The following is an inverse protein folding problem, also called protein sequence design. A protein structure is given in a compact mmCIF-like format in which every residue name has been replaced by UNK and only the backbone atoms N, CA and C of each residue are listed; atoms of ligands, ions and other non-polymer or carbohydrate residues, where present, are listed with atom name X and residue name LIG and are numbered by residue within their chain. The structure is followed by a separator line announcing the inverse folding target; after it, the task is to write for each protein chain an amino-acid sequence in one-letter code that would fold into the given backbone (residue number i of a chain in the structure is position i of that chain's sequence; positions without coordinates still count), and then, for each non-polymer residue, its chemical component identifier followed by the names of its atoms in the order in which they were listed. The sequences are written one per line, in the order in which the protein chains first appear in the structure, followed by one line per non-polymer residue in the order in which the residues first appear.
data_IF_404134907152
#
_entry.id   IF_404134907152
#
_cell.length_a   1.000
_cell.length_b   1.000
_cell.length_c   1.000
_cell.angle_alpha   90.00
_cell.angle_beta   90.00
_cell.angle_gamma   90.00
#
_symmetry.space_group_name_H-M   'P 1'
#
loop_
_entity.id
_entity.type
_entity.pdbx_description
1 polymer ?
#
# COMPACT_ATOMS: atom_id res chain seq x y z
N UNK A 1 -1.40 0.13 -24.50
CA UNK A 1 -2.68 -0.38 -24.91
C UNK A 1 -3.31 -1.15 -25.98
N UNK A 2 -2.68 -0.36 -26.89
CA UNK A 2 -3.01 -1.83 -28.52
C UNK A 2 -2.22 -2.89 -28.32
N UNK A 3 -1.03 -2.31 -27.58
CA UNK A 3 0.07 -3.83 -27.59
C UNK A 3 -0.87 -4.94 -26.86
N UNK A 4 -0.98 -4.36 -25.42
CA UNK A 4 -1.67 -5.44 -24.05
C UNK A 4 -2.95 -6.22 -24.94
N UNK A 5 -4.08 -5.76 -25.32
CA UNK A 5 -5.47 -5.96 -26.17
C UNK A 5 -4.91 -6.74 -27.27
N UNK A 6 -4.15 -6.38 -28.50
CA UNK A 6 -3.94 -7.01 -29.66
C UNK A 6 -2.99 -7.74 -29.84
N UNK A 7 -2.10 -8.19 -28.98
CA UNK A 7 -0.91 -8.90 -28.38
C UNK A 7 -1.09 -10.08 -27.45
N UNK A 8 -2.03 -10.01 -26.61
CA UNK A 8 -1.98 -10.79 -25.58
C UNK A 8 -2.76 -12.03 -25.77
N UNK A 9 -2.00 -13.13 -25.49
CA UNK A 9 -2.56 -14.89 -25.28
C UNK A 9 -3.52 -14.42 -24.67
N UNK A 10 -3.47 -14.06 -23.24
CA UNK A 10 -4.24 -14.06 -22.46
C UNK A 10 -5.36 -12.84 -22.64
N UNK A 11 -6.61 -13.34 -22.71
CA UNK A 11 -7.81 -12.75 -23.39
C UNK A 11 -8.80 -12.10 -22.07
N UNK A 12 -8.97 -12.86 -20.71
CA UNK A 12 -9.88 -13.23 -20.10
C UNK A 12 -9.07 -11.76 -18.60
N UNK A 13 -9.51 -10.14 -19.13
CA UNK A 13 -8.53 -9.21 -18.82
C UNK A 13 -9.62 -7.77 -18.79
N UNK A 14 -9.88 -6.85 -17.82
CA UNK A 14 -10.51 -5.39 -18.24
C UNK A 14 -9.41 -4.81 -17.54
N UNK A 15 -9.42 -3.58 -17.75
CA UNK A 15 -8.30 -2.72 -17.59
C UNK A 15 -8.83 -1.30 -16.99
N UNK A 16 -8.52 -0.33 -16.07
CA UNK A 16 -9.18 0.55 -15.16
C UNK A 16 -8.04 1.63 -15.37
N UNK A 17 -8.33 2.67 -16.24
CA UNK A 17 -7.82 3.88 -16.43
C UNK A 17 -7.99 5.11 -15.87
N UNK A 18 -6.92 5.54 -14.68
CA UNK A 18 -7.46 7.02 -14.15
C UNK A 18 -7.30 7.75 -14.46
N UNK A 19 -8.08 8.48 -15.03
CA UNK A 19 -7.86 9.77 -15.49
C UNK A 19 -7.70 10.96 -14.58
N UNK A 20 -6.41 11.96 -15.30
CA UNK A 20 -6.56 12.96 -14.40
C UNK A 20 -8.05 14.22 -14.84
N UNK A 21 -8.19 14.50 -14.04
CA UNK A 21 -9.44 15.89 -14.28
C UNK A 21 -9.00 16.64 -15.39
N UNK A 22 -8.15 17.35 -16.12
CA UNK A 22 -7.52 18.37 -16.94
C UNK A 22 -7.15 17.07 -17.93
N UNK A 23 -7.35 16.02 -17.94
CA UNK A 23 -6.85 14.92 -19.15
C UNK A 23 -7.82 15.38 -20.48
N UNK A 24 -7.15 15.72 -21.79
CA UNK A 24 -8.23 16.40 -22.75
C UNK A 24 -9.00 15.22 -23.55
N UNK A 25 -10.47 16.00 -23.86
CA UNK A 25 -11.37 14.83 -24.13
C UNK A 25 -11.15 13.91 -25.10
N UNK A 26 -10.45 14.86 -26.20
CA UNK A 26 -9.93 13.85 -27.31
C UNK A 26 -9.12 12.74 -27.30
N UNK A 27 -8.44 12.81 -26.08
CA UNK A 27 -6.99 11.80 -26.00
C UNK A 27 -7.80 10.57 -24.87
N UNK A 28 -8.76 11.33 -24.00
CA UNK A 28 -10.06 10.03 -23.16
C UNK A 28 -10.25 9.44 -23.99
N UNK A 29 -11.12 10.02 -24.76
CA UNK A 29 -11.89 9.04 -26.25
C UNK A 29 -10.93 8.35 -26.86
N UNK A 30 -9.90 8.78 -27.29
CA UNK A 30 -8.94 8.11 -28.06
C UNK A 30 -8.53 6.88 -27.05
N UNK A 31 -8.30 6.86 -26.20
CA UNK A 31 -7.83 6.06 -25.23
C UNK A 31 -9.25 4.94 -24.75
N UNK A 32 -10.08 5.27 -24.71
CA UNK A 32 -11.28 4.54 -24.36
C UNK A 32 -11.36 3.67 -25.56
N UNK A 33 -11.38 4.28 -26.78
CA UNK A 33 -11.87 3.42 -28.28
C UNK A 33 -10.62 2.55 -28.44
N UNK A 34 -8.99 2.55 -27.74
CA UNK A 34 -8.65 2.01 -28.15
C UNK A 34 -8.15 0.31 -26.98
N UNK A 35 -9.58 0.63 -25.95
CA UNK A 35 -9.73 -0.44 -25.20
C UNK A 35 -10.43 -1.55 -25.85
N UNK A 36 -11.10 -1.39 -27.30
CA UNK A 36 -12.15 -2.00 -27.89
C UNK A 36 -13.68 -2.40 -26.35
N UNK A 37 -13.95 -1.62 -25.76
CA UNK A 37 -14.85 -2.00 -24.68
C UNK A 37 -14.33 -2.21 -23.61
N UNK A 38 -13.46 -2.54 -23.48
CA UNK A 38 -12.54 -3.49 -21.91
C UNK A 38 -11.89 -2.31 -20.67
N UNK A 39 -12.23 -1.08 -21.07
CA UNK A 39 -11.75 0.09 -20.60
C UNK A 39 -12.97 0.65 -19.43
N UNK A 40 -12.59 0.43 -18.44
CA UNK A 40 -13.43 1.03 -16.80
C UNK A 40 -12.68 2.54 -16.92
N UNK A 41 -13.18 3.69 -17.13
CA UNK A 41 -12.91 4.83 -16.63
C UNK A 41 -13.09 5.15 -15.05
N UNK A 42 -11.69 5.84 -14.32
CA UNK A 42 -12.12 6.29 -13.26
C UNK A 42 -11.61 7.57 -12.92
N UNK A 43 -12.06 8.30 -12.46
CA UNK A 43 -12.01 10.20 -12.52
C UNK A 43 -10.79 10.15 -11.24
N UNK A 44 -10.12 11.26 -11.35
CA UNK A 44 -8.92 11.82 -10.52
C UNK A 44 -9.00 13.17 -10.40
N UNK A 45 -9.42 13.78 -9.28
CA UNK A 45 -9.80 15.47 -9.03
C UNK A 45 -9.31 15.76 -8.37
N UNK A 46 -7.97 15.40 -7.62
CA UNK A 46 -7.04 15.75 -7.30
C UNK A 46 -5.61 16.26 -7.43
N UNK A 47 -4.44 16.81 -6.87
CA UNK A 47 -2.95 16.97 -7.58
C UNK A 47 -2.55 15.65 -7.26
N UNK A 48 -1.46 15.11 -8.65
CA UNK A 48 -0.59 14.23 -8.90
C UNK A 48 -0.26 13.17 -7.55
N UNK A 49 -0.97 12.06 -7.23
CA UNK A 49 -0.25 11.24 -6.34
C UNK A 49 -0.61 9.80 -6.56
N UNK A 50 0.92 9.39 -7.39
CA UNK A 50 0.73 7.97 -7.80
C UNK A 50 0.38 6.78 -6.98
N UNK A 51 0.45 6.91 -5.32
CA UNK A 51 -0.57 5.91 -4.61
C UNK A 51 -1.71 5.60 -4.78
N UNK A 52 -2.31 6.98 -4.62
CA UNK A 52 -3.77 7.09 -4.62
C UNK A 52 -4.31 7.10 -5.97
N UNK A 53 -3.84 7.48 -6.81
CA UNK A 53 -4.56 6.84 -8.04
C UNK A 53 -4.37 5.53 -8.13
N UNK A 54 -3.19 4.80 -7.84
CA UNK A 54 -3.19 3.18 -7.96
C UNK A 54 -4.65 2.46 -7.12
N UNK A 55 -4.41 3.54 -5.91
CA UNK A 55 -5.68 2.85 -5.09
C UNK A 55 -6.79 3.01 -6.02
N UNK A 56 -7.06 4.14 -6.39
CA UNK A 56 -8.52 4.48 -7.05
C UNK A 56 -8.47 3.74 -8.37
N UNK A 57 -7.72 3.20 -9.05
CA UNK A 57 -7.45 2.30 -9.82
C UNK A 57 -7.81 0.67 -9.16
N UNK A 58 -7.53 0.28 -8.16
CA UNK A 58 -7.57 -0.47 -7.57
C UNK A 58 -8.91 -0.89 -7.04
N UNK A 59 -9.69 -0.01 -6.46
CA UNK A 59 -10.71 0.14 -6.42
C UNK A 59 -12.04 0.26 -7.08
N UNK A 60 -11.36 0.25 -8.40
CA UNK A 60 -12.43 0.34 -9.45
C UNK A 60 -12.21 -1.16 -10.51
N UNK A 61 -11.38 -1.84 -9.81
CA UNK A 61 -11.36 -3.15 -10.31
C UNK A 61 -12.30 -4.08 -9.60
N UNK A 62 -12.47 -4.95 -10.27
CA UNK A 62 -13.09 -6.42 -9.44
C UNK A 62 -12.44 -8.21 -9.79
N UNK A 63 -11.12 -7.74 -10.35
CA UNK A 63 -10.40 -8.91 -11.07
C UNK A 63 -9.99 -9.64 -9.39
N UNK A 64 -9.58 -10.79 -9.70
CA UNK A 64 -9.02 -11.46 -8.75
C UNK A 64 -7.63 -11.27 -8.32
N UNK A 65 -6.73 -10.97 -9.86
CA UNK A 65 -5.20 -10.06 -9.99
C UNK A 65 -5.15 -8.75 -10.72
N UNK A 66 -4.62 -8.36 -9.57
CA UNK A 66 -4.47 -6.82 -10.48
C UNK A 66 -2.75 -6.65 -10.93
N UNK A 67 -3.04 -6.32 -11.86
CA UNK A 67 -1.66 -5.91 -12.96
C UNK A 67 -1.50 -4.56 -12.65
N UNK A 68 -0.72 -4.35 -11.95
CA UNK A 68 -0.14 -2.73 -11.80
C UNK A 68 0.35 -2.57 -13.41
N UNK A 69 0.04 -1.27 -14.06
CA UNK A 69 1.26 -1.45 -15.36
C UNK A 69 0.84 -0.04 -15.89
N UNK A 70 2.30 0.67 -15.91
CA UNK A 70 2.76 2.00 -16.26
C UNK A 70 2.07 2.20 -17.66
N UNK A 71 1.97 3.59 -17.87
CA UNK A 71 1.24 3.89 -19.06
C UNK A 71 1.94 3.76 -20.37
N UNK A 72 3.36 4.64 -19.89
CA UNK A 72 4.61 4.37 -20.52
C UNK A 72 5.27 2.48 -20.84
N UNK A 73 4.55 1.61 -20.43
CA UNK A 73 4.89 0.14 -20.85
C UNK A 73 3.99 -0.76 -21.79
N UNK A 74 5.34 -1.20 -22.71
CA UNK A 74 4.57 -2.09 -23.62
C UNK A 74 4.76 -3.29 -23.01
N UNK A 75 3.74 -4.28 -23.84
CA UNK A 75 4.08 -5.68 -23.99
C UNK A 75 4.43 -6.55 -25.06
N UNK A 76 5.51 -6.59 -24.85
CA UNK A 76 6.46 -6.99 -26.14
C UNK A 76 6.36 -8.31 -26.72
N UNK A 77 5.90 -9.55 -25.54
CA UNK A 77 6.07 -10.96 -25.43
C UNK A 77 4.17 -11.09 -25.56
N UNK A 78 3.85 -11.87 -26.25
CA UNK A 78 2.23 -12.20 -26.29
C UNK A 78 1.77 -13.22 -25.00
N UNK A 79 2.15 -13.55 -24.77
CA UNK A 79 2.44 -15.17 -23.17
C UNK A 79 2.78 -14.14 -22.20
N UNK A 80 3.51 -12.74 -22.01
CA UNK A 80 3.89 -12.15 -20.67
C UNK A 80 2.39 -12.38 -19.73
N UNK A 81 1.45 -12.50 -19.82
CA UNK A 81 0.50 -12.57 -18.96
C UNK A 81 0.01 -13.50 -18.40
N UNK A 82 0.06 -15.19 -19.63
CA UNK A 82 -0.06 -16.29 -19.15
C UNK A 82 0.83 -16.55 -18.42
N UNK A 83 2.08 -16.27 -18.77
CA UNK A 83 3.29 -16.64 -17.72
C UNK A 83 3.35 -15.89 -16.58
N UNK A 84 2.69 -14.59 -16.35
CA UNK A 84 2.44 -14.17 -14.88
C UNK A 84 1.61 -14.62 -14.07
N UNK A 85 -0.02 -14.95 -14.24
CA UNK A 85 -0.90 -15.69 -14.10
C UNK A 85 -0.08 -16.94 -13.42
N UNK A 86 0.07 -18.13 -14.51
CA UNK A 86 0.92 -19.18 -14.01
C UNK A 86 1.30 -19.05 -13.14
N UNK A 87 2.71 -18.14 -12.95
CA UNK A 87 3.23 -18.16 -11.59
C UNK A 87 2.72 -17.73 -10.21
N UNK A 88 1.40 -17.00 -10.79
CA UNK A 88 0.62 -16.78 -9.36
C UNK A 88 -0.17 -17.78 -9.11
N UNK A 89 -0.15 -19.07 -9.65
CA UNK A 89 -0.99 -20.33 -9.49
C UNK A 89 -0.52 -21.13 -8.39
N UNK A 90 0.56 -20.63 -7.94
CA UNK A 90 1.71 -21.17 -7.01
C UNK A 90 1.18 -20.33 -5.82
N UNK A 91 0.82 -20.77 -4.51
CA UNK A 91 0.01 -20.03 -3.41
C UNK A 91 1.23 -19.48 -2.56
N UNK A 92 2.59 -19.59 -2.68
CA UNK A 92 3.62 -19.29 -2.23
C UNK A 92 4.07 -17.97 -2.71
N UNK A 93 3.48 -17.49 -4.31
CA UNK A 93 3.90 -16.21 -4.90
C UNK A 93 2.72 -15.09 -4.56
N UNK A 94 2.90 -14.06 -3.99
CA UNK A 94 2.21 -13.18 -3.60
C UNK A 94 2.15 -12.08 -4.98
N UNK A 95 3.65 -12.05 -5.79
CA UNK A 95 3.50 -11.27 -6.78
C UNK A 95 4.82 -11.33 -7.77
N UNK A 96 4.19 -11.03 -9.13
CA UNK A 96 5.19 -11.70 -10.60
C UNK A 96 5.46 -10.13 -11.08
N UNK A 97 6.72 -10.51 -11.66
CA UNK A 97 6.71 -9.26 -12.71
C UNK A 97 7.49 -10.15 -13.88
N UNK A 98 7.57 -9.05 -14.61
CA UNK A 98 8.40 -9.61 -15.63
C UNK A 98 9.84 -8.98 -15.91
N UNK A 99 10.78 -9.30 -16.73
CA UNK A 99 11.95 -8.91 -17.06
C UNK A 99 11.62 -7.37 -17.53
N UNK A 100 12.36 -6.70 -17.19
CA UNK A 100 11.99 -4.76 -17.80
C UNK A 100 13.13 -4.47 -18.51
N UNK A 101 12.81 -3.88 -19.69
CA UNK A 101 13.33 -2.77 -20.70
C UNK A 101 13.65 -1.89 -20.87
N UNK A 102 14.66 -0.79 -20.93
CA UNK A 102 14.07 0.32 -21.33
C UNK A 102 13.84 0.70 -22.78
N UNK A 103 13.43 1.64 -23.42
CA UNK A 103 13.43 1.63 -24.92
C UNK A 103 14.32 1.28 -25.59
N UNK A 104 15.73 1.54 -24.81
CA UNK A 104 16.88 1.45 -26.06
C UNK A 104 17.53 -0.26 -25.91
N UNK A 105 16.40 -1.16 -25.45
CA UNK A 105 16.88 -2.44 -24.97
C UNK A 105 17.47 -3.17 -24.25
N UNK A 106 18.14 -2.04 -23.34
CA UNK A 106 18.84 -2.20 -21.92
C UNK A 106 17.69 -2.68 -20.86
N UNK A 107 18.07 -3.83 -19.63
CA UNK A 107 17.89 -4.14 -18.99
C UNK A 107 17.34 -2.66 -17.80
N UNK A 108 15.49 -2.74 -18.06
CA UNK A 108 15.46 -1.90 -16.41
C UNK A 108 15.48 -2.03 -15.53
N UNK A 109 14.97 -3.21 -15.35
CA UNK A 109 14.97 -4.49 -14.36
C UNK A 109 14.71 -5.53 -14.63
N UNK A 110 15.40 -6.34 -13.32
CA UNK A 110 15.47 -7.69 -13.50
C UNK A 110 15.15 -8.61 -12.03
N UNK A 111 14.01 -7.61 -11.06
CA UNK A 111 13.89 -7.79 -10.12
C UNK A 111 15.28 -7.37 -9.09
N UNK A 112 14.62 -7.00 -7.76
CA UNK A 112 15.31 -6.17 -6.87
C UNK A 112 16.12 -7.39 -5.72
N UNK A 113 17.08 -7.17 -5.40
CA UNK A 113 17.28 -7.78 -4.54
C UNK A 113 17.85 -6.67 -2.72
N UNK A 114 17.42 -7.64 -1.86
CA UNK A 114 17.60 -6.17 -0.49
C UNK A 114 18.59 -6.95 0.34
N UNK A 115 19.91 -6.62 0.29
CA UNK A 115 21.03 -6.81 0.78
C UNK A 115 22.25 -5.53 0.82
N UNK A 116 22.39 -4.88 2.15
CA UNK A 116 21.24 -4.64 2.62
C UNK A 116 20.72 -3.37 1.93
N UNK A 117 20.49 -2.64 1.07
CA UNK A 117 19.84 -1.67 0.28
C UNK A 117 19.45 -2.38 -0.71
N UNK A 118 18.18 -2.01 -0.99
CA UNK A 118 17.36 -2.44 -2.16
C UNK A 118 18.29 -2.23 -3.49
N UNK A 119 18.81 -2.74 -4.58
CA UNK A 119 18.77 -2.39 -5.74
C UNK A 119 18.74 -3.38 -7.22
N UNK A 120 18.34 -2.80 -8.36
CA UNK A 120 17.71 -3.50 -9.35
C UNK A 120 18.50 -4.41 -10.05
N UNK A 121 18.65 -5.62 -10.21
CA UNK A 121 19.18 -6.61 -10.93
C UNK A 121 20.01 -6.01 -12.00
N UNK A 122 20.98 -6.18 -12.87
CA UNK A 122 21.52 -5.91 -13.98
C UNK A 122 20.95 -4.89 -14.79
N UNK A 123 20.25 -3.64 -13.88
CA UNK A 123 20.04 -2.54 -14.86
C UNK A 123 21.30 -1.89 -15.60
N UNK A 124 20.46 -1.32 -16.81
CA UNK A 124 21.43 -0.70 -18.33
C UNK A 124 22.45 -1.64 -18.41
N UNK A 125 22.21 -3.16 -18.64
CA UNK A 125 23.24 -4.08 -19.16
C UNK A 125 22.48 -4.57 -20.77
N UNK A 126 23.25 -5.29 -21.62
CA UNK A 126 22.83 -5.81 -22.92
C UNK A 126 21.53 -6.51 -22.06
N UNK A 127 20.40 -6.54 -23.19
CA UNK A 127 19.07 -7.68 -23.43
C UNK A 127 19.69 -9.00 -23.31
N UNK A 128 21.07 -9.49 -24.12
CA UNK A 128 21.71 -10.65 -23.98
C UNK A 128 22.07 -10.99 -22.37
N UNK A 129 22.29 -10.32 -21.85
CA UNK A 129 22.93 -10.10 -20.59
C UNK A 129 22.44 -11.53 -19.57
N UNK A 130 23.09 -12.72 -19.26
CA UNK A 130 22.59 -13.98 -18.64
C UNK A 130 22.39 -13.73 -17.14
N UNK A 131 23.31 -12.66 -16.87
CA UNK A 131 23.29 -12.57 -15.39
C UNK A 131 24.21 -14.01 -14.72
N UNK A 132 24.92 -13.59 -13.24
CA UNK A 132 25.89 -14.74 -12.41
C UNK A 132 24.71 -16.03 -12.69
N UNK A 133 25.66 -16.93 -13.13
CA UNK A 133 24.97 -18.70 -13.28
C UNK A 133 23.73 -18.55 -14.10
N UNK A 134 23.42 -17.76 -15.20
CA UNK A 134 22.60 -17.69 -15.98
C UNK A 134 20.73 -17.68 -15.14
N UNK A 135 20.94 -16.83 -14.05
CA UNK A 135 20.24 -16.12 -13.43
C UNK A 135 19.00 -15.21 -14.49
N UNK A 136 19.16 -15.10 -15.37
CA UNK A 136 18.09 -14.11 -16.37
C UNK A 136 17.68 -15.08 -16.97
N UNK A 137 17.96 -16.70 -17.16
CA UNK A 137 17.48 -17.17 -18.61
C UNK A 137 16.14 -18.12 -17.40
N UNK A 138 15.99 -17.96 -16.12
CA UNK A 138 15.46 -19.09 -15.58
C UNK A 138 14.29 -17.99 -14.76
N UNK A 139 12.56 -18.54 -14.38
CA UNK A 139 12.30 -18.24 -13.48
C UNK A 139 12.42 -17.95 -11.96
N UNK A 140 12.57 -17.21 -11.30
CA UNK A 140 12.94 -17.52 -9.93
C UNK A 140 12.69 -16.06 -8.82
N UNK A 141 12.76 -16.21 -7.54
CA UNK A 141 12.45 -15.68 -6.69
C UNK A 141 13.16 -14.19 -6.74
N UNK A 142 12.97 -13.28 -5.98
CA UNK A 142 13.05 -11.92 -5.81
C UNK A 142 13.14 -11.23 -4.82
N UNK A 143 13.36 -10.48 -3.98
CA UNK A 143 12.85 -9.35 -2.96
C UNK A 143 12.17 -8.90 -3.55
N UNK A 144 11.49 -8.27 -4.17
CA UNK A 144 11.02 -7.60 -5.18
C UNK A 144 10.43 -7.28 -6.53
N UNK A 145 10.11 -6.86 -7.40
CA UNK A 145 9.81 -6.84 -8.84
C UNK A 145 9.32 -4.65 -8.69
N UNK A 146 9.80 -4.30 -9.62
CA UNK A 146 9.26 -2.66 -10.20
C UNK A 146 7.49 -2.23 -10.33
N UNK A 147 6.99 -2.09 -9.55
CA UNK A 147 5.20 -1.68 -10.22
C UNK A 147 4.98 -1.04 -11.67
N UNK A 148 6.14 -1.20 -12.06
CA UNK A 148 6.01 -0.54 -13.59
C UNK A 148 5.39 -1.78 -14.50
N UNK A 149 5.26 -3.05 -13.89
CA UNK A 149 4.53 -4.37 -14.38
C UNK A 149 4.74 -4.93 -13.43
N UNK A 150 3.22 -5.51 -12.34
CA UNK A 150 3.74 -6.23 -11.45
C UNK A 150 2.03 -6.52 -10.79
N UNK A 151 1.86 -8.27 -10.97
CA UNK A 151 0.75 -9.06 -11.44
C UNK A 151 0.34 -9.24 -9.58
N UNK A 152 -0.37 -9.10 -8.87
CA UNK A 152 -0.84 -9.16 -7.13
C UNK A 152 -2.05 -9.87 -6.91
N UNK A 153 -1.99 -10.84 -6.49
CA UNK A 153 -3.18 -11.45 -6.28
C UNK A 153 -3.83 -10.45 -4.70
N UNK A 154 -5.62 -9.93 -5.04
CA UNK A 154 -6.24 -9.02 -4.70
C UNK A 154 -6.28 -9.35 -3.15
N UNK A 155 -5.75 -10.51 -2.55
CA UNK A 155 -6.15 -11.12 -1.01
C UNK A 155 -5.01 -10.54 -0.47
N UNK A 156 -3.47 -10.11 -1.14
CA UNK A 156 -2.11 -9.68 -0.93
C UNK A 156 -2.62 -8.72 -0.17
N UNK A 157 -3.19 -7.34 -1.14
CA UNK A 157 -3.22 -6.56 -0.42
C UNK A 157 -4.32 -6.27 0.82
N UNK A 158 -5.17 -6.80 1.25
CA UNK A 158 -6.04 -7.01 2.50
C UNK A 158 -5.28 -7.70 3.67
N UNK A 159 -3.86 -8.79 3.03
CA UNK A 159 -3.30 -9.35 4.53
C UNK A 159 -1.89 -8.20 4.51
N UNK A 160 -1.89 -7.14 3.51
CA UNK A 160 -0.98 -6.06 4.33
C UNK A 160 -1.23 -5.18 4.76
N UNK A 161 -2.46 -4.51 4.56
CA UNK A 161 -3.25 -3.71 5.37
C UNK A 161 -3.60 -4.65 6.89
N UNK A 162 -3.80 -5.44 6.82
CA UNK A 162 -3.55 -6.39 8.51
C UNK A 162 -2.30 -6.21 8.98
N UNK A 163 -1.35 -6.53 8.18
CA UNK A 163 -0.07 -6.42 8.46
C UNK A 163 0.42 -5.05 9.00
N UNK A 164 0.13 -4.08 8.15
CA UNK A 164 -0.06 -2.99 8.44
C UNK A 164 -0.77 -2.24 9.61
N UNK A 165 -1.83 -2.81 10.07
CA UNK A 165 -2.45 -2.54 10.96
C UNK A 165 -2.25 -3.16 12.45
N UNK A 166 -1.29 -4.09 11.89
CA UNK A 166 -0.80 -4.56 13.43
C UNK A 166 0.31 -3.88 13.95
N UNK A 167 1.13 -3.41 12.98
CA UNK A 167 2.29 -2.32 13.07
C UNK A 167 1.56 -0.95 13.55
N UNK A 168 0.74 -0.49 13.00
CA UNK A 168 -0.01 0.82 13.68
C UNK A 168 -0.07 0.75 15.48
N UNK A 169 -1.24 -0.32 15.47
CA UNK A 169 -1.55 -1.12 16.69
C UNK A 169 -0.71 -0.71 18.01
N UNK A 170 0.71 -0.70 17.55
CA UNK A 170 1.99 -1.51 18.00
C UNK A 170 2.42 0.34 18.57
N UNK A 171 3.04 0.92 17.73
CA UNK A 171 2.87 2.15 17.60
C UNK A 171 2.19 3.40 18.09
N UNK A 172 0.71 2.99 17.93
CA UNK A 172 -0.17 3.45 19.17
C UNK A 172 0.04 3.12 20.20
N UNK A 173 0.21 2.33 21.20
CA UNK A 173 0.54 1.98 22.26
C UNK A 173 1.72 2.28 22.82
N UNK A 174 2.79 2.08 21.90
CA UNK A 174 4.25 3.13 22.30
C UNK A 174 4.14 4.37 22.30
N UNK A 175 3.46 4.90 21.85
CA UNK A 175 3.34 6.58 21.81
C UNK A 175 2.14 6.85 23.06
N UNK A 176 1.48 6.13 23.57
CA UNK A 176 0.84 6.28 24.54
C UNK A 176 1.28 6.20 26.17
N UNK A 177 2.60 4.75 25.71
CA UNK A 177 3.33 4.96 27.12
C UNK A 177 3.88 5.84 27.06
N UNK A 178 4.79 6.27 26.02
CA UNK A 178 6.08 7.81 26.30
C UNK A 178 4.91 8.85 26.91
N UNK A 179 3.81 8.66 26.56
CA UNK A 179 2.97 10.08 27.10
C UNK A 179 2.41 9.83 28.50
N UNK A 180 2.40 8.57 28.81
CA UNK A 180 1.44 8.72 30.45
C UNK A 180 3.10 8.94 31.02
N UNK A 181 4.24 7.59 30.87
CA UNK A 181 5.22 7.91 31.60
C UNK A 181 5.87 9.49 31.87
N UNK A 182 5.90 10.19 30.66
CA UNK A 182 6.00 11.87 30.57
C UNK A 182 5.02 12.34 31.31
N UNK A 183 3.84 12.11 31.58
CA UNK A 183 2.66 13.27 32.54
C UNK A 183 3.19 12.54 33.72
N UNK A 184 3.81 11.63 34.50
CA UNK A 184 3.58 11.07 35.67
C UNK A 184 5.05 12.45 36.33
N UNK A 185 5.95 12.60 35.28
CA UNK A 185 6.73 13.20 35.97
C UNK A 185 7.40 14.82 35.37
N UNK A 186 6.94 14.65 34.64
CA UNK A 186 6.63 16.65 33.80
C UNK A 186 6.12 17.26 34.67
N UNK A 187 6.87 18.29 35.53
CA UNK A 187 6.16 19.13 36.48
C UNK A 187 5.68 20.66 35.47
N UNK A 188 4.77 20.95 35.69
CA UNK A 188 4.31 22.73 35.49
C UNK A 188 3.75 22.92 36.53
N UNK A 189 3.53 24.27 36.91
CA UNK A 189 2.41 25.10 37.57
C UNK A 189 2.43 23.97 38.93
N UNK A 190 3.60 23.61 39.36
CA UNK A 190 4.19 23.30 41.04
C UNK A 190 3.56 21.74 41.13
N UNK A 191 3.11 21.00 39.85
CA UNK A 191 2.61 19.36 40.28
C UNK A 191 2.91 18.74 38.84
N UNK A 192 2.73 17.64 38.84
CA UNK A 192 2.85 16.68 37.69
C UNK A 192 1.64 17.26 36.57
N UNK A 193 2.39 16.68 35.39
CA UNK A 193 1.52 17.46 34.26
C UNK A 193 -0.24 16.63 34.19
N UNK A 194 0.27 15.03 34.35
CA UNK A 194 -0.78 14.18 34.58
C UNK A 194 -1.67 14.07 35.51
N UNK A 195 -1.66 15.38 36.62
CA UNK A 195 -2.88 15.42 36.99
C UNK A 195 -3.63 16.62 36.89
N UNK A 196 -3.52 17.13 35.45
CA UNK A 196 -4.56 18.28 35.18
C UNK A 196 -5.38 17.57 34.18
N UNK A 197 -6.94 17.57 34.44
CA UNK A 197 -7.52 17.01 33.57
C UNK A 197 -7.51 16.80 32.55
N UNK A 198 -7.33 18.40 31.76
CA UNK A 198 -7.16 18.25 30.25
C UNK A 198 -5.83 17.18 29.60
N UNK A 199 -4.75 16.73 30.36
CA UNK A 199 -3.85 15.43 30.11
C UNK A 199 -4.57 13.86 30.51
N UNK A 200 -5.30 14.18 31.54
CA UNK A 200 -5.75 12.76 32.22
C UNK A 200 -7.08 12.06 31.03
N UNK A 201 -7.65 12.96 30.47
CA UNK A 201 -9.03 12.73 29.40
C UNK A 201 -8.20 12.85 27.89
N UNK A 202 -7.06 13.44 27.45
CA UNK A 202 -6.57 12.72 26.62
C UNK A 202 -6.12 11.37 26.69
N UNK A 203 -4.90 11.07 27.67
CA UNK A 203 -4.45 9.85 27.63
C UNK A 203 -5.54 8.71 28.07
N UNK A 204 -6.84 8.77 28.48
CA UNK A 204 -7.83 8.09 29.03
C UNK A 204 -8.41 7.78 26.96
N UNK A 205 -8.56 8.90 26.78
CA UNK A 205 -8.90 8.44 25.17
C UNK A 205 -8.21 8.02 24.19
N UNK A 206 -6.84 8.36 23.88
CA UNK A 206 -5.87 7.60 23.56
C UNK A 206 -5.72 5.88 24.01
N UNK A 207 -5.99 5.90 25.05
CA UNK A 207 -6.37 4.19 25.62
C UNK A 207 -7.20 3.57 25.64
N UNK A 208 -8.71 3.94 25.35
CA UNK A 208 -9.89 3.74 25.10
C UNK A 208 -9.72 3.46 23.14
N UNK A 209 -8.97 4.06 22.05
CA UNK A 209 -9.25 4.10 20.71
C UNK A 209 -7.83 2.95 20.41
N UNK A 210 -6.89 3.02 21.42
CA UNK A 210 -5.85 1.52 20.74
C UNK A 210 -6.41 0.59 21.69
N UNK A 211 -7.16 0.30 22.83
CA UNK A 211 -7.80 -1.07 22.63
C UNK A 211 -9.11 -1.74 21.56
N UNK A 212 -9.35 0.04 21.74
CA UNK A 212 -10.50 -0.45 20.12
C UNK A 212 -9.66 -1.13 19.18
N UNK A 213 -8.35 -0.65 18.67
CA UNK A 213 -7.60 -0.57 17.27
C UNK A 213 -6.80 -1.76 17.75
N UNK A 214 -6.28 -2.71 18.90
CA UNK A 214 -6.14 -3.75 19.38
C UNK A 214 -7.12 -4.46 18.81
N UNK A 215 -8.36 -4.71 19.40
CA UNK A 215 -9.35 -5.17 18.88
C UNK A 215 -9.55 -5.66 17.24
N UNK A 216 -9.64 -4.71 17.02
CA UNK A 216 -9.64 -4.66 15.22
C UNK A 216 -8.87 -5.05 14.45
N UNK A 217 -7.16 -4.89 14.98
CA UNK A 217 -6.03 -5.67 14.12
C UNK A 217 -5.93 -7.15 14.65
N UNK A 218 -6.77 -7.62 15.81
CA UNK A 218 -6.37 -8.94 16.48
C UNK A 218 -7.49 -9.92 15.74
N UNK A 219 -8.76 -8.97 15.27
CA UNK A 219 -9.75 -9.58 14.75
C UNK A 219 -9.25 -9.74 13.03
N UNK A 220 -8.76 -8.84 12.49
CA UNK A 220 -8.35 -9.16 11.25
C UNK A 220 -6.76 -10.26 10.95
N UNK A 221 -6.18 -10.06 12.34
CA UNK A 221 -5.33 -10.84 11.73
C UNK A 221 -5.81 -12.95 11.93
N UNK A 222 -6.54 -12.84 12.87
CA UNK A 222 -7.31 -14.13 12.85
C UNK A 222 -7.48 -14.36 11.56
N UNK A 223 -8.49 -12.96 11.25
CA UNK A 223 -9.26 -13.68 9.67
C UNK A 223 -7.85 -13.99 8.46
N UNK A 224 -7.07 -13.02 8.80
CA UNK A 224 -5.75 -13.58 7.58
C UNK A 224 -5.33 -14.61 8.02
N UNK A 225 -4.71 -15.20 9.75
CA UNK A 225 -4.40 -16.63 9.18
C UNK A 225 -5.35 -18.16 9.08
N UNK A 226 -6.54 -17.47 8.76
CA UNK A 226 -7.50 -18.43 8.58
C UNK A 226 -7.82 -18.15 7.09
N UNK A 227 -7.04 -17.66 6.61
CA UNK A 227 -7.81 -17.32 5.07
C UNK A 227 -9.62 -17.25 4.79
N UNK A 228 -10.08 -16.56 5.97
CA UNK A 228 -11.50 -16.77 5.98
C UNK A 228 -12.13 -15.37 4.71
N UNK A 229 -13.83 -15.64 4.53
CA UNK A 229 -14.38 -14.84 3.74
C UNK A 229 -14.50 -13.58 4.54
N UNK A 230 -14.23 -13.32 5.77
CA UNK A 230 -14.16 -12.36 6.54
C UNK A 230 -12.74 -11.25 6.24
N UNK A 231 -11.99 -11.50 5.83
CA UNK A 231 -10.42 -11.21 6.08
C UNK A 231 -10.99 -9.82 5.01
N UNK A 232 -11.36 -9.50 3.69
CA UNK A 232 -11.95 -8.15 3.18
C UNK A 232 -12.43 -7.33 3.89
N UNK A 233 -13.31 -7.79 4.45
CA UNK A 233 -14.11 -6.57 5.10
C UNK A 233 -13.01 -6.24 6.50
N UNK A 234 -12.80 -7.16 7.10
CA UNK A 234 -12.03 -6.81 8.57
C UNK A 234 -10.95 -6.26 8.25
N UNK A 235 -9.82 -6.64 7.24
CA UNK A 235 -8.73 -5.71 6.62
C UNK A 235 -8.81 -4.31 6.57
N UNK A 236 -9.83 -4.02 5.70
CA UNK A 236 -10.31 -2.46 5.31
C UNK A 236 -10.64 -1.97 6.90
N UNK A 237 -12.18 -2.37 7.67
CA UNK A 237 -11.95 -2.31 9.07
C UNK A 237 -10.94 -1.96 9.91
N UNK A 238 -9.67 -2.39 9.84
CA UNK A 238 -8.85 -2.67 10.88
C UNK A 238 -7.81 -1.78 10.26
N UNK A 239 -7.45 -0.96 8.98
CA UNK A 239 -6.64 -0.38 8.37
C UNK A 239 -7.18 0.80 8.77
N UNK A 240 -8.58 1.38 8.56
CA UNK A 240 -9.20 2.65 8.59
C UNK A 240 -8.74 3.12 10.14
N UNK A 241 -9.06 2.14 11.05
CA UNK A 241 -9.38 2.19 12.47
C UNK A 241 -7.98 2.44 13.34
N UNK A 242 -6.94 1.44 12.77
CA UNK A 242 -5.47 1.66 13.39
C UNK A 242 -5.10 2.76 12.72
N UNK A 243 -5.03 3.25 11.77
CA UNK A 243 -4.66 4.29 11.01
C UNK A 243 -4.90 5.73 11.96
N UNK A 244 -6.03 5.87 12.07
CA UNK A 244 -6.54 7.20 12.65
C UNK A 244 -6.54 7.00 14.42
N UNK A 245 -6.35 6.26 14.66
CA UNK A 245 -6.20 6.06 16.21
C UNK A 245 -4.33 5.78 16.94
N UNK A 246 -4.20 5.59 15.70
CA UNK A 246 -2.04 5.45 15.43
C UNK A 246 -2.03 7.24 15.03
N UNK A 247 -2.51 8.03 14.43
CA UNK A 247 -2.07 9.26 14.02
C UNK A 247 -2.72 10.07 15.18
N UNK A 248 -3.96 10.03 15.72
CA UNK A 248 -4.14 10.66 16.77
C UNK A 248 -3.20 10.43 17.88
N UNK A 249 -3.37 9.44 18.09
CA UNK A 249 -2.23 8.92 20.03
C UNK A 249 -1.01 9.53 19.37
N UNK A 250 -0.24 9.94 18.62
CA UNK A 250 1.26 10.38 17.89
C UNK A 250 0.97 11.66 18.08
N UNK A 251 -0.30 12.17 17.52
CA UNK A 251 -0.56 13.51 17.79
C UNK A 251 -0.44 14.30 18.78
N UNK A 252 -1.03 13.52 20.05
CA UNK A 252 -1.58 13.79 21.03
C UNK A 252 -0.36 13.82 21.92
N UNK A 253 0.92 12.34 21.73
CA UNK A 253 2.02 12.14 22.34
C UNK A 253 2.90 13.40 22.55
N UNK A 254 3.01 13.96 20.81
CA UNK A 254 3.49 15.40 20.71
C UNK A 254 3.45 16.21 21.32
N UNK A 255 1.52 16.92 21.60
CA UNK A 255 1.26 18.01 22.58
C UNK A 255 1.49 17.66 24.07
N UNK A 256 1.26 16.39 24.77
CA UNK A 256 1.49 16.20 25.79
C UNK A 256 3.24 16.14 26.30
N UNK A 257 4.14 16.26 25.47
CA UNK A 257 5.44 16.58 25.84
C UNK A 257 5.80 17.55 25.36
N UNK A 258 4.70 18.67 24.72
CA UNK A 258 4.92 19.84 24.44
C UNK A 258 6.12 20.32 23.32
N UNK A 259 6.96 21.12 23.55
CA UNK A 259 8.64 21.93 22.87
C UNK A 259 9.10 20.64 22.62
N UNK A 260 9.40 19.63 23.60
CA UNK A 260 10.44 18.40 23.22
C UNK A 260 9.95 17.51 22.62
N UNK A 261 8.65 16.94 22.05
CA UNK A 261 8.46 16.28 21.42
C UNK A 261 8.47 16.77 19.89
N UNK A 262 9.41 17.89 19.78
CA UNK A 262 9.29 18.13 18.09
C UNK A 262 10.60 18.35 17.69
N UNK A 263 11.57 17.83 18.76
CA UNK A 263 12.85 18.02 18.41
C UNK A 263 13.61 17.25 18.57
N UNK A 264 14.68 16.71 18.36
CA UNK A 264 15.57 15.83 17.90
C UNK A 264 16.00 14.98 19.73
N UNK A 265 15.69 15.42 20.37
CA UNK A 265 16.06 15.18 21.52
C UNK A 265 15.33 14.16 21.98
N UNK A 266 13.80 13.65 21.81
CA UNK A 266 12.94 12.90 22.23
C UNK A 266 12.31 12.13 20.68
N UNK A 267 11.99 11.04 20.44
CA UNK A 267 11.51 10.31 19.47
C UNK A 267 10.19 10.36 19.00
N UNK A 268 9.52 11.59 19.43
CA UNK A 268 7.83 11.02 19.03
C UNK A 268 7.96 11.53 18.01
N UNK A 269 8.25 12.91 17.49
CA UNK A 269 8.30 13.41 16.23
C UNK A 269 8.43 12.04 14.82
N UNK A 270 9.24 11.04 15.60
CA UNK A 270 9.95 9.86 14.63
C UNK A 270 8.44 9.16 14.48
N UNK A 271 8.06 9.10 15.42
CA UNK A 271 6.76 8.09 15.38
C UNK A 271 5.26 8.53 14.84
N UNK A 272 5.27 10.27 14.96
CA UNK A 272 3.98 10.91 13.98
C UNK A 272 4.37 11.04 13.03
N UNK A 273 5.46 10.81 12.57
CA UNK A 273 6.02 10.84 10.84
C UNK A 273 5.52 9.27 10.27
N UNK A 274 6.27 8.82 11.13
CA UNK A 274 5.87 6.71 11.01
C UNK A 274 4.07 6.92 10.77
N UNK A 275 3.52 7.69 11.63
CA UNK A 275 2.26 7.34 11.52
C UNK A 275 1.33 7.75 10.13
N UNK A 276 1.74 9.12 10.30
CA UNK A 276 1.15 9.55 8.80
C UNK A 276 1.54 8.80 7.83
N UNK A 277 2.95 8.39 7.45
CA UNK A 277 3.16 7.62 6.31
C UNK A 277 2.68 6.35 6.21
N UNK A 278 2.48 5.87 7.21
CA UNK A 278 1.09 4.46 7.51
C UNK A 278 -0.25 4.37 7.27
N UNK A 279 -0.63 5.51 7.25
CA UNK A 279 -1.67 6.00 7.30
C UNK A 279 -2.10 5.98 5.67
N UNK A 280 -1.10 6.74 5.29
CA UNK A 280 -1.62 6.66 3.70
C UNK A 280 -1.56 5.19 2.80
N UNK A 281 -0.12 4.32 3.10
CA UNK A 281 0.50 3.69 2.68
C UNK A 281 -0.66 2.45 2.55
N UNK A 282 -1.11 1.42 1.30
CA UNK A 282 -2.14 0.94 1.19
C UNK A 282 -3.65 0.94 1.39
N UNK A 283 -3.54 2.40 0.99
CA UNK A 283 -5.19 3.36 1.25
C UNK A 283 -5.00 3.96 2.44
N UNK A 284 -5.57 5.43 2.13
CA UNK A 284 -6.06 6.03 3.75
C UNK A 284 -7.19 5.58 4.42
N UNK A 285 -7.75 6.30 5.19
CA UNK A 285 -8.64 5.73 6.12
C UNK A 285 -10.40 5.97 5.31
N UNK A 286 -10.31 6.84 3.97
CA UNK A 286 -11.43 6.76 3.39
C UNK A 286 -11.30 6.21 2.64
N UNK A 287 -10.46 5.73 1.72
CA UNK A 287 -10.01 4.87 1.25
C UNK A 287 -11.40 3.04 1.21
N UNK A 288 -10.54 3.26 2.79
CA UNK A 288 -11.22 1.71 3.73
C UNK A 288 -11.97 1.68 4.23
N UNK A 289 -12.96 2.89 4.10
CA UNK A 289 -14.42 2.77 4.66
C UNK A 289 -15.21 2.57 3.09
N UNK A 290 -14.73 3.38 2.15
CA UNK A 290 -15.89 3.20 1.03
C UNK A 290 -15.50 1.68 0.79
N UNK A 291 -14.41 0.88 0.47
CA UNK A 291 -13.72 -0.10 0.33
C UNK A 291 -14.45 -0.98 1.01
N UNK A 292 -14.44 -0.83 2.41
CA UNK A 292 -16.04 -1.94 3.29
C UNK A 292 -17.25 -1.64 3.36
N UNK A 293 -17.78 -0.53 2.49
CA UNK A 293 -19.08 -0.21 2.28
C UNK A 293 -19.26 -0.87 0.79
N UNK A 294 -18.38 -1.21 0.24
CA UNK A 294 -18.51 -1.84 -0.80
C UNK A 294 -18.92 -3.41 -0.69
N UNK A 295 -18.23 -3.82 0.00
CA UNK A 295 -18.01 -5.34 0.42
C UNK A 295 -19.35 -5.58 1.23
N UNK A 296 -19.59 -4.71 2.25
CA UNK A 296 -21.23 -5.21 2.62
C UNK A 296 -22.04 -4.41 1.85
N UNK A 297 -22.15 -4.07 0.79
CA UNK A 297 -23.43 -4.00 0.02
C UNK A 297 -23.99 -2.74 0.23
N UNK A 298 -23.38 -1.81 0.87
CA UNK A 298 -24.04 -0.23 1.04
C UNK A 298 -23.62 0.85 0.27
#
# INVERSE_FOLDING_TARGET
METLIARSTFQNFDVVVVFDADTPTAAREAIIAAGHGRITPAEYDAEFNFADKVNRGVLASTGEYVLLLNDDTEIITPDALDTLVGLLEDPGVAMAGPLLLYEDGKIQSAGHVLNPIPYDLYRHRSPDHVGAQNLLRVQREVSGVIAACALIRRSVFDLAAVALAAEQVGGAQKVLEMAVEYAKVRVQFGRPIGSFQAIKHKCADMLLEVESAKSAAYYGMWCASEMNAELASTASLAKAYCSEAYFHAAAENIQIHGGIGFTWEHPAHLYFKRAKSSELLFGDPTYHRELLAQRIGI
#
